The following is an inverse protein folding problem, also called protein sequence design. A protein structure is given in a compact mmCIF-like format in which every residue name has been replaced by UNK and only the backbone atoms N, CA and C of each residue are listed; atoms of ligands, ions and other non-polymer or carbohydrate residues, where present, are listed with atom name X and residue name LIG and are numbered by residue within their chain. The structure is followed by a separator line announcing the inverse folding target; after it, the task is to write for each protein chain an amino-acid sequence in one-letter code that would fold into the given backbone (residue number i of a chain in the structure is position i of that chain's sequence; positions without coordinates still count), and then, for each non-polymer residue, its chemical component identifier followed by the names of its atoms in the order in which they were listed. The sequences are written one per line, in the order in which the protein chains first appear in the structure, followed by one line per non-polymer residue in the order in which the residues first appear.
data_IF_811554732339
#
_entry.id   IF_811554732339
#
_cell.length_a   1.000
_cell.length_b   1.000
_cell.length_c   1.000
_cell.angle_alpha   90.00
_cell.angle_beta   90.00
_cell.angle_gamma   90.00
#
_symmetry.space_group_name_H-M   'P 1'
#
loop_
_entity.id
_entity.type
_entity.pdbx_description
1 polymer ?
#
# COMPACT_ATOMS: atom_id res chain seq x y z
N UNK A 1 11.79 -3.81 18.48
CA UNK A 1 11.38 -2.52 19.34
C UNK A 1 10.50 -2.01 18.95
N UNK A 2 8.93 -1.72 19.29
CA UNK A 2 8.19 -1.54 18.89
C UNK A 2 8.27 0.27 19.12
N UNK A 3 7.77 1.02 18.38
CA UNK A 3 8.24 2.83 18.91
C UNK A 3 6.96 2.73 19.27
N UNK A 4 6.70 3.89 20.09
CA UNK A 4 5.90 5.13 20.91
C UNK A 4 5.29 6.12 19.44
N UNK A 5 4.51 6.53 20.11
CA UNK A 5 4.45 7.36 19.18
C UNK A 5 5.26 8.93 19.23
N UNK A 6 5.28 9.48 20.10
CA UNK A 6 6.76 9.80 20.57
C UNK A 6 7.93 10.31 19.51
N UNK A 7 8.40 8.62 19.79
CA UNK A 7 9.77 8.32 19.28
C UNK A 7 8.99 8.71 17.54
N UNK A 8 7.97 7.90 16.94
CA UNK A 8 7.60 8.34 15.66
C UNK A 8 7.56 9.64 15.31
N UNK A 9 6.63 10.40 15.82
CA UNK A 9 6.85 11.83 15.93
C UNK A 9 7.81 12.67 15.49
N UNK A 10 9.01 12.52 16.57
CA UNK A 10 10.46 12.68 16.70
C UNK A 10 11.33 12.23 15.34
N UNK A 11 11.10 11.25 14.87
CA UNK A 11 11.60 10.49 13.74
C UNK A 11 10.63 11.42 12.10
N UNK A 12 9.53 11.45 12.36
CA UNK A 12 9.04 12.26 11.52
C UNK A 12 9.30 13.85 11.22
N UNK A 13 9.41 14.70 12.28
CA UNK A 13 10.10 15.82 12.64
C UNK A 13 10.95 16.02 11.87
N UNK A 14 12.56 15.22 12.45
CA UNK A 14 13.80 15.15 12.09
C UNK A 14 13.53 15.24 10.20
N UNK A 15 12.81 14.24 9.72
CA UNK A 15 12.96 13.85 8.07
C UNK A 15 12.08 15.02 7.46
N UNK A 16 11.05 15.29 7.70
CA UNK A 16 10.84 16.50 7.70
C UNK A 16 11.45 17.80 7.72
N UNK A 17 11.75 18.21 8.67
CA UNK A 17 13.20 19.17 8.75
C UNK A 17 14.46 19.03 7.70
N UNK A 18 14.75 17.73 7.94
CA UNK A 18 15.87 17.58 6.84
C UNK A 18 15.22 17.65 5.52
N UNK A 19 14.08 17.41 4.56
CA UNK A 19 13.85 17.76 3.57
C UNK A 19 14.05 19.25 3.12
N UNK A 20 14.09 19.99 3.75
CA UNK A 20 14.10 21.76 3.62
C UNK A 20 13.50 22.19 2.87
N UNK A 21 12.47 22.82 3.48
CA UNK A 21 11.18 23.86 2.73
C UNK A 21 11.75 24.82 2.90
N UNK A 22 12.21 25.49 1.90
CA UNK A 22 12.50 27.12 1.65
C UNK A 22 12.53 27.91 3.07
N UNK A 23 13.50 27.91 3.98
CA UNK A 23 13.15 28.76 4.62
C UNK A 23 12.05 29.07 6.11
N UNK A 24 11.54 28.01 5.85
CA UNK A 24 10.10 27.66 6.56
C UNK A 24 10.08 26.81 7.58
N UNK A 25 10.42 26.88 8.61
CA UNK A 25 10.35 26.09 9.30
C UNK A 25 9.32 25.08 9.34
N UNK A 26 9.07 23.25 9.53
CA UNK A 26 7.77 22.79 9.06
C UNK A 26 7.83 21.92 10.27
N UNK A 27 6.33 21.66 11.29
CA UNK A 27 6.70 21.13 12.40
C UNK A 27 5.06 20.34 11.74
N UNK A 28 5.71 19.31 12.68
CA UNK A 28 4.34 18.15 12.55
C UNK A 28 2.80 19.35 13.51
N UNK A 29 1.30 18.58 12.41
CA UNK A 29 0.70 19.08 13.13
C UNK A 29 -0.46 17.77 13.70
N UNK A 30 -0.34 17.67 15.10
CA UNK A 30 -0.62 16.40 15.72
C UNK A 30 -2.10 16.34 15.54
N UNK A 31 -3.01 17.23 15.12
CA UNK A 31 -4.31 17.37 15.19
C UNK A 31 -4.84 16.72 14.08
N UNK A 32 -3.50 16.00 12.55
CA UNK A 32 -3.93 15.32 11.42
C UNK A 32 -3.05 14.34 11.45
N UNK A 33 -2.21 13.82 12.72
CA UNK A 33 -1.68 12.71 12.96
C UNK A 33 -2.89 11.78 12.77
N UNK A 34 -2.69 10.58 11.98
CA UNK A 34 -3.39 9.14 11.30
C UNK A 34 -2.69 8.32 12.44
N UNK A 35 -3.33 7.39 13.04
CA UNK A 35 -2.88 6.17 13.49
C UNK A 35 -3.18 5.48 13.02
N UNK A 36 -2.17 3.99 12.75
CA UNK A 36 -2.71 2.60 11.86
C UNK A 36 -1.87 1.15 12.47
N UNK A 37 -2.52 0.57 12.66
CA UNK A 37 -2.28 -0.88 13.00
C UNK A 37 -0.89 -1.09 12.95
N UNK A 38 -0.31 -0.64 11.53
CA UNK A 38 1.45 -0.64 11.03
C UNK A 38 2.63 0.43 11.29
N UNK A 39 1.71 1.89 11.51
CA UNK A 39 2.40 3.04 11.56
C UNK A 39 1.20 3.85 11.98
N UNK A 40 1.92 5.48 11.79
CA UNK A 40 1.43 6.42 11.87
C UNK A 40 1.89 7.53 10.78
N UNK A 41 1.22 8.38 9.97
CA UNK A 41 1.12 9.06 8.92
C UNK A 41 1.12 10.62 9.45
N UNK A 42 1.89 11.51 9.71
CA UNK A 42 2.26 12.51 10.20
C UNK A 42 2.01 13.95 9.13
N UNK A 43 0.96 14.64 8.87
CA UNK A 43 1.23 16.14 8.12
C UNK A 43 1.49 16.60 9.02
N UNK A 44 2.45 17.80 7.91
CA UNK A 44 2.67 19.04 8.99
C UNK A 44 2.75 20.24 8.37
N UNK A 45 3.49 21.29 8.51
CA UNK A 45 3.37 22.39 7.98
C UNK A 45 3.85 23.87 8.65
N UNK A 46 3.75 24.89 7.84
CA UNK A 46 5.46 25.74 8.17
C UNK A 46 4.48 26.58 9.47
N UNK A 47 5.51 26.38 10.56
CA UNK A 47 5.46 26.95 12.34
C UNK A 47 4.75 28.60 11.80
N UNK A 48 5.30 29.23 10.80
CA UNK A 48 5.39 30.69 10.50
C UNK A 48 3.35 30.72 10.33
N UNK A 49 3.42 29.78 9.54
CA UNK A 49 1.68 30.02 8.79
C UNK A 49 0.85 29.49 9.98
N UNK A 50 0.96 28.70 10.33
CA UNK A 50 0.46 27.91 11.93
C UNK A 50 0.30 29.30 12.97
N UNK A 51 1.57 29.89 13.00
CA UNK A 51 1.47 31.39 14.13
C UNK A 51 0.39 32.25 13.92
N UNK A 52 0.86 32.86 12.75
CA UNK A 52 0.03 34.26 11.85
C UNK A 52 -0.53 34.03 11.22
N UNK A 53 -1.13 32.77 10.41
CA UNK A 53 -2.39 32.44 9.31
C UNK A 53 -2.22 33.57 8.26
N UNK A 54 -1.38 33.61 8.03
CA UNK A 54 -0.77 34.53 6.64
C UNK A 54 -0.40 33.49 5.66
N UNK A 55 -1.75 33.12 4.77
CA UNK A 55 -1.33 32.61 3.33
C UNK A 55 0.13 32.13 2.77
N UNK A 56 0.51 33.59 2.53
CA UNK A 56 2.00 33.46 2.07
C UNK A 56 3.26 32.34 2.60
N UNK A 57 2.74 31.82 4.00
CA UNK A 57 3.99 31.31 4.77
C UNK A 57 3.20 29.71 4.61
N UNK A 58 2.42 29.40 4.12
CA UNK A 58 1.90 28.48 3.71
C UNK A 58 2.44 27.02 3.08
N UNK A 59 2.45 26.12 3.35
CA UNK A 59 3.36 24.44 2.62
C UNK A 59 2.30 24.35 1.63
N UNK A 60 2.30 24.68 0.50
CA UNK A 60 1.73 23.57 -0.71
C UNK A 60 1.74 22.33 -1.23
N UNK A 61 1.53 21.31 -1.51
CA UNK A 61 1.89 20.33 -2.03
C UNK A 61 2.84 19.21 -1.62
N UNK A 62 2.78 19.54 0.01
CA UNK A 62 3.85 19.21 0.83
C UNK A 62 3.07 17.70 1.35
N UNK A 63 4.21 16.46 0.88
CA UNK A 63 3.79 14.92 1.02
C UNK A 63 4.29 15.02 2.59
N UNK A 64 2.54 13.94 2.97
CA UNK A 64 2.83 13.41 4.51
C UNK A 64 4.06 12.07 4.95
N UNK A 65 4.54 12.34 5.90
CA UNK A 65 4.91 11.23 6.03
C UNK A 65 5.19 10.31 7.12
N UNK A 66 5.18 8.85 6.65
CA UNK A 66 4.72 7.73 7.33
C UNK A 66 5.88 7.27 8.07
N UNK A 67 5.48 6.60 9.23
CA UNK A 67 6.28 5.74 10.45
C UNK A 67 6.29 4.86 10.46
N UNK A 68 6.81 3.49 10.09
CA UNK A 68 6.23 2.31 10.44
C UNK A 68 6.99 2.10 12.25
N UNK A 69 5.66 1.27 12.59
CA UNK A 69 5.69 1.31 13.80
C UNK A 69 6.78 0.09 14.55
N UNK A 70 7.06 -1.15 13.42
CA UNK A 70 8.12 -1.63 13.75
C UNK A 70 9.24 -1.44 12.21
N UNK A 71 10.16 -1.78 12.62
CA UNK A 71 11.38 -1.95 11.62
C UNK A 71 11.81 -0.91 10.80
N UNK A 72 11.72 0.14 11.53
CA UNK A 72 12.62 1.89 11.13
C UNK A 72 11.88 1.85 10.29
N UNK A 73 11.27 1.47 9.59
CA UNK A 73 10.54 1.95 8.06
C UNK A 73 10.10 3.45 7.66
N UNK A 74 10.47 4.89 7.33
CA UNK A 74 9.66 6.01 7.19
C UNK A 74 10.44 6.45 5.78
N UNK A 75 8.95 6.93 5.23
CA UNK A 75 9.05 7.42 3.74
C UNK A 75 8.05 8.56 3.74
N UNK A 76 8.66 9.65 3.14
CA UNK A 76 7.10 10.50 2.45
C UNK A 76 6.24 9.18 1.70
N UNK A 77 4.86 10.00 2.19
CA UNK A 77 3.79 8.46 1.05
C UNK A 77 3.65 9.98 -0.03
N UNK A 78 3.44 9.34 -1.09
CA UNK A 78 2.80 10.55 -2.39
C UNK A 78 1.33 10.85 -1.77
N UNK A 79 1.33 12.70 -2.30
CA UNK A 79 0.48 13.19 -2.36
C UNK A 79 -0.73 13.24 -3.17
N UNK A 80 -0.69 12.40 -4.20
CA UNK A 80 -0.99 12.26 -5.40
C UNK A 80 -2.63 10.75 -5.20
N UNK A 81 -2.12 10.30 -3.62
CA UNK A 81 -3.01 8.53 -3.24
C UNK A 81 -3.37 8.74 -1.94
N UNK A 82 -4.85 8.42 -2.34
CA UNK A 82 -5.44 8.22 -0.49
C UNK A 82 -4.43 7.48 0.49
N UNK A 83 -4.15 8.44 1.33
CA UNK A 83 -3.38 7.71 2.54
C UNK A 83 -3.41 6.33 2.61
N UNK A 84 -5.08 5.50 2.82
CA UNK A 84 -4.95 4.51 3.37
C UNK A 84 -4.49 3.28 1.89
N UNK A 85 -4.48 3.83 0.95
CA UNK A 85 -3.88 2.89 -0.45
C UNK A 85 -2.32 2.96 0.15
N UNK A 86 -1.43 3.57 0.64
CA UNK A 86 -0.62 3.52 0.88
C UNK A 86 0.10 2.98 2.22
N UNK A 87 -0.70 3.02 3.18
CA UNK A 87 -0.84 1.56 4.21
C UNK A 87 -1.16 0.31 3.71
N UNK A 88 -1.90 0.07 3.06
CA UNK A 88 -2.46 -1.33 2.30
C UNK A 88 -1.03 -1.57 1.60
N UNK A 89 -0.55 -1.00 0.57
CA UNK A 89 0.62 -1.45 -0.18
C UNK A 89 2.05 -1.82 1.31
N UNK A 90 2.00 -1.01 1.63
CA UNK A 90 3.07 -1.23 3.11
C UNK A 90 2.60 -2.55 3.83
N UNK A 91 1.73 -2.88 4.33
CA UNK A 91 0.94 -3.79 4.46
C UNK A 91 1.10 -5.54 3.89
N UNK A 92 0.80 -4.92 2.57
CA UNK A 92 1.31 -5.75 1.38
C UNK A 92 2.84 -6.05 1.08
N UNK A 93 3.29 -5.58 1.06
CA UNK A 93 5.01 -5.48 0.91
C UNK A 93 6.02 -5.08 1.40
N UNK A 94 5.93 -4.31 2.27
CA UNK A 94 6.48 -3.26 3.65
C UNK A 94 7.33 -1.50 2.56
N UNK A 95 6.53 -1.54 1.72
CA UNK A 95 6.56 -0.62 1.01
C UNK A 95 5.91 0.28 1.10
N UNK A 96 4.86 1.48 1.48
CA UNK A 96 4.16 2.56 1.48
C UNK A 96 3.96 3.23 0.47
N UNK A 97 5.16 3.33 -0.69
CA UNK A 97 4.99 3.90 -1.50
C UNK A 97 5.10 3.38 -3.37
N UNK A 98 4.77 1.53 -2.73
CA UNK A 98 4.84 0.37 -3.57
C UNK A 98 2.96 0.65 -4.09
N UNK A 99 3.20 0.17 -5.52
CA UNK A 99 1.89 0.47 -6.63
C UNK A 99 1.43 -0.67 -6.88
N UNK A 100 0.25 -1.17 -6.95
CA UNK A 100 -0.44 -2.49 -7.50
C UNK A 100 -0.17 -2.64 -9.18
N UNK A 101 0.80 -3.43 -9.49
CA UNK A 101 0.97 -4.37 -10.52
C UNK A 101 -0.56 -5.42 -11.44
N UNK A 102 -0.20 -5.22 -12.81
CA UNK A 102 -1.55 -6.38 -13.59
C UNK A 102 -1.21 -7.52 -13.20
N UNK A 103 -0.87 -8.26 -11.57
CA UNK A 103 -0.74 -9.74 -11.44
C UNK A 103 -1.35 -9.94 -9.61
N UNK A 104 -1.94 -10.93 -10.31
CA UNK A 104 -2.54 -11.69 -8.92
C UNK A 104 -1.73 -13.01 -8.51
N UNK A 105 -1.24 -13.04 -6.69
CA UNK A 105 -0.88 -14.06 -6.70
C UNK A 105 -1.89 -14.92 -6.06
N UNK A 106 -1.78 -16.25 -6.13
CA UNK A 106 -2.60 -17.05 -5.72
C UNK A 106 -1.69 -17.93 -4.32
N UNK A 107 -2.39 -17.53 -3.33
CA UNK A 107 -1.77 -18.52 -2.04
C UNK A 107 -2.08 -19.23 -1.29
N UNK A 108 -3.25 -19.45 -1.92
CA UNK A 108 -4.00 -20.85 -1.20
C UNK A 108 -5.63 -20.76 -1.30
N UNK A 109 -6.49 -21.89 -0.63
CA UNK A 109 -7.72 -21.82 -0.44
C UNK A 109 -8.47 -22.36 1.03
N UNK A 110 -9.68 -22.07 0.86
CA UNK A 110 -10.86 -22.56 1.82
C UNK A 110 -11.46 -23.79 1.28
N UNK A 111 -12.21 -25.04 2.38
CA UNK A 111 -12.63 -25.85 2.70
C UNK A 111 -13.64 -25.60 1.48
N UNK A 112 -14.33 -26.22 0.44
CA UNK A 112 -15.66 -25.29 -0.46
C UNK A 112 -14.88 -24.82 -1.43
N UNK A 113 -13.38 -24.61 -2.01
CA UNK A 113 -12.59 -23.75 -2.83
C UNK A 113 -13.47 -24.06 -4.46
N UNK A 114 -14.00 -23.67 -5.45
CA UNK A 114 -14.68 -23.70 -6.19
C UNK A 114 -14.01 -23.46 -7.93
N UNK A 115 -13.03 -25.00 -7.81
CA UNK A 115 -11.74 -25.10 -8.87
C UNK A 115 -12.44 -24.87 -10.03
N UNK A 116 -13.66 -25.03 -10.62
CA UNK A 116 -13.72 -25.21 -11.92
C UNK A 116 -14.41 -23.90 -12.43
N UNK A 117 -14.85 -23.29 -11.32
CA UNK A 117 -15.65 -21.26 -11.75
C UNK A 117 -14.16 -20.53 -11.20
N UNK A 118 -12.70 -20.94 -10.53
CA UNK A 118 -11.52 -20.38 -11.04
C UNK A 118 -11.02 -20.35 -11.82
N UNK A 119 -11.03 -21.80 -12.47
CA UNK A 119 -10.46 -21.33 -14.02
C UNK A 119 -11.29 -20.67 -15.22
N UNK A 120 -12.13 -20.51 -14.70
CA UNK A 120 -13.54 -19.91 -15.88
C UNK A 120 -12.80 -18.45 -15.27
N UNK A 121 -13.00 -17.88 -14.27
CA UNK A 121 -12.61 -16.44 -14.06
C UNK A 121 -11.17 -15.98 -13.88
N UNK A 122 -9.70 -16.60 -13.76
CA UNK A 122 -8.79 -16.48 -14.22
C UNK A 122 -8.85 -16.54 -15.57
N UNK A 123 -9.34 -17.17 -16.91
CA UNK A 123 -9.50 -16.74 -18.14
C UNK A 123 -10.04 -15.72 -18.85
N UNK A 124 -10.85 -15.59 -17.85
CA UNK A 124 -11.80 -14.04 -18.06
C UNK A 124 -11.21 -12.99 -18.07
N UNK A 125 -9.96 -12.99 -16.88
CA UNK A 125 -9.19 -11.65 -16.20
C UNK A 125 -7.32 -11.59 -16.75
N UNK A 126 -7.58 -12.84 -17.29
CA UNK A 126 -5.97 -13.32 -17.99
C UNK A 126 -6.11 -13.62 -19.06
N UNK A 127 -5.11 -13.27 -19.46
CA UNK A 127 -4.69 -13.63 -21.12
C UNK A 127 -3.93 -14.96 -21.31
N UNK A 128 -4.72 -15.79 -20.87
CA UNK A 128 -4.41 -17.75 -20.37
C UNK A 128 -5.36 -18.30 -21.53
N UNK A 129 -4.81 -19.33 -21.47
CA UNK A 129 -5.47 -20.76 -22.58
C UNK A 129 -6.29 -21.74 -21.07
N UNK A 130 -6.86 -22.00 -21.59
CA UNK A 130 -7.54 -23.07 -20.56
C UNK A 130 -6.51 -24.13 -19.77
N UNK A 131 -5.72 -24.50 -20.40
CA UNK A 131 -4.52 -25.55 -19.32
C UNK A 131 -3.74 -24.67 -18.42
N UNK A 132 -3.59 -23.79 -18.63
CA UNK A 132 -2.73 -23.11 -17.84
C UNK A 132 -3.02 -22.37 -17.26
N UNK A 133 -4.47 -21.62 -17.09
CA UNK A 133 -5.41 -21.39 -16.03
C UNK A 133 -5.80 -22.72 -14.98
N UNK A 134 -5.98 -23.46 -15.43
CA UNK A 134 -6.33 -25.07 -14.60
C UNK A 134 -5.42 -25.70 -14.26
N UNK A 135 -4.23 -25.42 -14.69
CA UNK A 135 -2.78 -25.49 -14.06
C UNK A 135 -2.14 -24.71 -12.71
N UNK A 136 -2.39 -23.49 -12.84
CA UNK A 136 -2.44 -22.50 -11.77
C UNK A 136 -3.08 -22.87 -10.73
N UNK A 137 -4.18 -23.27 -11.23
CA UNK A 137 -5.41 -23.39 -9.97
C UNK A 137 -4.87 -24.74 -9.49
N UNK A 138 -4.36 -25.39 -9.96
CA UNK A 138 -3.82 -26.79 -9.50
C UNK A 138 -2.95 -26.32 -8.67
N UNK A 139 -1.85 -25.95 -9.09
CA UNK A 139 -0.92 -25.92 -8.20
C UNK A 139 -1.35 -24.67 -6.84
N UNK A 140 -2.06 -24.30 -6.79
CA UNK A 140 -2.61 -23.39 -5.84
C UNK A 140 -3.30 -24.34 -5.37
N UNK A 141 -3.82 -25.25 -5.27
CA UNK A 141 -3.98 -26.39 -4.75
C UNK A 141 -3.51 -27.54 -3.82
N UNK A 142 -2.36 -27.72 -4.48
CA UNK A 142 -1.24 -28.05 -3.67
C UNK A 142 -0.45 -27.15 -3.27
N UNK A 143 -0.84 -26.07 -2.55
CA UNK A 143 -0.31 -25.29 -1.81
C UNK A 143 1.09 -24.49 -2.34
N UNK A 144 1.12 -24.36 -3.61
CA UNK A 144 1.89 -24.03 -4.63
C UNK A 144 1.63 -22.56 -4.92
N UNK A 145 2.41 -21.27 -4.24
CA UNK A 145 1.96 -20.24 -4.48
C UNK A 145 2.59 -19.65 -6.50
N UNK A 146 0.82 -19.32 -7.08
CA UNK A 146 1.39 -19.19 -8.40
C UNK A 146 0.46 -17.90 -8.63
N UNK A 147 2.04 -17.20 -9.63
CA UNK A 147 1.65 -15.88 -9.98
C UNK A 147 1.03 -16.01 -11.63
N UNK A 148 -0.19 -15.14 -11.31
CA UNK A 148 -0.66 -14.89 -12.86
C UNK A 148 -0.95 -13.35 -13.65
N UNK A 149 -0.67 -13.55 -14.20
CA UNK A 149 -0.68 -11.90 -15.48
C UNK A 149 -1.67 -11.65 -16.03
N UNK A 150 -2.86 -10.47 -15.77
CA UNK A 150 -3.70 -10.19 -16.36
C UNK A 150 -3.61 -8.86 -16.97
N UNK A 151 -4.65 -8.40 -17.73
CA UNK A 151 -4.60 -7.64 -18.78
C UNK A 151 -4.65 -5.94 -18.33
N UNK A 152 -4.68 -5.79 -16.92
CA UNK A 152 -4.26 -4.20 -16.43
C UNK A 152 -5.00 -4.52 -14.62
N UNK A 153 -4.66 -3.51 -13.98
CA UNK A 153 -4.74 -3.56 -12.36
C UNK A 153 -6.49 -3.36 -12.23
N UNK A 154 -7.36 -3.02 -12.96
CA UNK A 154 -8.70 -3.11 -12.44
C UNK A 154 -8.66 -4.61 -12.65
N UNK A 155 -8.56 -5.77 -13.66
CA UNK A 155 -8.77 -6.83 -14.14
C UNK A 155 -8.30 -7.98 -12.75
N UNK A 156 -6.93 -7.50 -12.27
CA UNK A 156 -6.27 -8.36 -11.36
C UNK A 156 -7.36 -8.08 -10.07
N UNK A 157 -7.39 -6.62 -9.73
CA UNK A 157 -8.50 -6.28 -8.57
C UNK A 157 -10.08 -7.30 -8.85
N UNK A 158 -10.81 -6.85 -9.86
CA UNK A 158 -11.84 -8.12 -10.08
C UNK A 158 -11.69 -9.31 -9.70
N UNK A 159 -10.37 -9.81 -10.25
CA UNK A 159 -10.34 -11.10 -10.13
C UNK A 159 -9.76 -11.66 -8.75
N UNK A 160 -8.95 -11.02 -7.95
CA UNK A 160 -9.20 -11.27 -6.10
C UNK A 160 -10.50 -11.10 -5.78
N UNK A 161 -11.10 -10.16 -5.76
CA UNK A 161 -12.74 -10.02 -5.28
C UNK A 161 -13.23 -11.34 -5.33
N UNK A 162 -13.79 -11.41 -7.02
CA UNK A 162 -13.96 -13.07 -7.10
C UNK A 162 -13.44 -14.09 -6.50
N UNK A 163 -12.45 -14.37 -7.20
CA UNK A 163 -11.51 -15.95 -6.01
C UNK A 163 -11.83 -15.58 -4.66
N UNK A 164 -12.29 -14.13 -3.68
CA UNK A 164 -12.27 -14.47 -2.94
C UNK A 164 -14.08 -15.40 -2.45
N UNK A 165 -14.87 -14.61 -3.22
CA UNK A 165 -16.29 -15.40 -3.20
C UNK A 165 -16.74 -16.62 -3.60
N UNK A 166 -15.17 -17.16 -4.04
CA UNK A 166 -15.51 -18.52 -4.56
C UNK A 166 -14.29 -19.61 -3.42
N UNK A 167 -14.07 -19.05 -2.83
CA UNK A 167 -12.89 -19.66 -1.66
C UNK A 167 -11.29 -20.09 -1.90
N UNK A 168 -11.00 -18.46 -2.54
CA UNK A 168 -9.73 -18.71 -3.17
C UNK A 168 -8.95 -17.98 -2.05
N UNK A 169 -7.78 -18.03 -1.37
CA UNK A 169 -6.93 -16.53 -0.83
C UNK A 169 -5.85 -16.11 -2.15
N UNK A 170 -6.40 -14.80 -2.24
CA UNK A 170 -5.34 -14.30 -3.42
C UNK A 170 -5.12 -12.94 -3.04
N UNK A 171 -4.25 -12.39 -3.56
CA UNK A 171 -4.02 -11.06 -3.46
C UNK A 171 -3.25 -10.01 -5.04
N UNK A 172 -3.46 -9.21 -5.02
CA UNK A 172 -2.53 -8.63 -6.02
C UNK A 172 -1.14 -8.36 -5.37
N UNK A 173 -0.17 -8.42 -6.85
CA UNK A 173 1.02 -7.88 -6.82
C UNK A 173 1.56 -6.90 -6.61
N UNK A 174 2.06 -5.83 -5.33
CA UNK A 174 2.99 -4.91 -5.23
C UNK A 174 4.01 -4.62 -5.98
N UNK A 175 4.47 -3.65 -6.43
CA UNK A 175 5.98 -3.41 -6.87
C UNK A 175 6.21 -2.26 -6.18
N UNK A 176 7.57 -2.41 -5.56
CA UNK A 176 8.23 -1.23 -5.33
C UNK A 176 8.56 -0.18 -6.20
N UNK A 177 8.25 0.95 -5.37
CA UNK A 177 8.91 2.23 -6.78
C UNK A 177 10.56 2.45 -6.65
N UNK A 178 10.95 2.30 -7.58
CA UNK A 178 12.19 2.45 -7.98
C UNK A 178 12.68 3.54 -8.17
N UNK A 179 13.44 3.80 -6.41
CA UNK A 179 13.98 5.03 -5.93
C UNK A 179 14.99 5.90 -7.26
#
# INVERSE_FOLDING_TARGET
MELTTEQAKEIAQRAITEAGWDSNEAIVVDEYTQEFDVGWVFCYQSARFLRTGEFGFQLVGNAPFFVSRLDGYAAFISYLRPVVESIEAFRACGDANAYQVAQVRLTGWLPGAQKVEATRLIRKFAPLGLEEAKRAVDCCLASQNTVIETSDVASANCLVARLAEIGFLSAVVYRTAVA
#
